data_IF_342462781817
#
_entry.id   IF_342462781817
#
_cell.length_a   1.000
_cell.length_b   1.000
_cell.length_c   1.000
_cell.angle_alpha   90.00
_cell.angle_beta   90.00
_cell.angle_gamma   90.00
#
_symmetry.space_group_name_H-M   'P 1'
#
loop_
_entity.id
_entity.type
_entity.pdbx_description
1 polymer ?
#
# COMPACT_ATOMS: atom_id res chain seq x y z
N UNK A 1 -14.26 -9.11 -10.16
CA UNK A 1 -13.17 -8.06 -9.45
C UNK A 1 -12.58 -8.30 -8.30
N UNK A 2 -11.71 -8.43 -8.37
CA UNK A 2 -10.97 -9.21 -6.76
C UNK A 2 -10.65 -8.26 -5.89
N UNK A 3 -11.58 -8.51 -4.73
CA UNK A 3 -11.75 -7.95 -3.55
C UNK A 3 -10.71 -7.00 -3.07
N UNK A 4 -9.22 -7.91 -2.63
CA UNK A 4 -8.55 -7.54 -2.84
C UNK A 4 -7.23 -6.56 -3.08
N UNK A 5 -7.71 -6.56 -4.65
CA UNK A 5 -6.78 -5.29 -5.69
C UNK A 5 -7.86 -4.21 -5.14
N UNK A 6 -8.75 -4.35 -5.39
CA UNK A 6 -9.98 -2.86 -4.81
C UNK A 6 -9.27 -2.59 -3.52
N UNK A 7 -9.01 -3.05 -2.63
CA UNK A 7 -8.51 -2.76 -1.23
C UNK A 7 -7.15 -1.90 -1.74
N UNK A 8 -6.56 -2.86 -2.55
CA UNK A 8 -4.57 -2.69 -2.66
C UNK A 8 -5.16 -0.81 -3.48
N UNK A 9 -5.83 -0.57 -4.77
CA UNK A 9 -6.10 0.39 -5.28
C UNK A 9 -6.37 1.43 -4.79
N UNK A 10 -7.32 1.12 -3.13
CA UNK A 10 -7.77 2.55 -2.17
C UNK A 10 -6.57 2.63 -1.69
N UNK A 11 -6.34 1.59 -0.89
CA UNK A 11 -4.61 1.87 -0.04
C UNK A 11 -4.04 2.97 -0.59
N UNK A 12 -3.33 2.44 -1.78
CA UNK A 12 -2.10 3.45 -2.70
C UNK A 12 -2.84 4.64 -2.76
N UNK A 13 -4.06 4.95 -3.48
CA UNK A 13 -4.66 6.14 -3.33
C UNK A 13 -4.19 7.07 -2.46
N UNK A 14 -4.91 6.43 -1.21
CA UNK A 14 -4.28 7.57 0.18
C UNK A 14 -3.30 7.75 0.57
N UNK A 15 -2.24 6.19 0.39
CA UNK A 15 -1.01 6.69 0.45
C UNK A 15 -0.29 7.96 -0.64
N UNK A 16 -0.91 8.19 -1.58
CA UNK A 16 -0.53 8.90 -2.99
C UNK A 16 -1.18 10.38 -2.06
N UNK A 17 -2.66 10.85 -1.63
CA UNK A 17 -2.98 11.59 -1.05
C UNK A 17 -2.07 12.36 -0.27
N UNK A 18 -1.33 11.07 1.04
CA UNK A 18 -0.41 11.36 2.21
C UNK A 18 0.74 12.02 2.10
N UNK A 19 1.06 11.60 0.88
CA UNK A 19 2.69 11.39 0.38
C UNK A 19 2.41 12.86 -0.62
N UNK A 20 1.37 13.55 -1.27
CA UNK A 20 1.14 15.02 -1.15
C UNK A 20 1.22 16.13 -0.17
N UNK A 21 0.05 15.26 0.82
CA UNK A 21 0.36 16.48 1.79
C UNK A 21 1.57 16.59 2.31
N UNK A 22 2.37 15.64 2.55
CA UNK A 22 3.53 15.47 2.95
C UNK A 22 4.69 16.25 2.26
N UNK A 23 5.00 16.34 0.74
CA UNK A 23 5.56 17.13 -0.20
C UNK A 23 5.08 18.50 0.08
N UNK A 24 3.98 18.67 0.13
CA UNK A 24 3.54 20.35 0.65
C UNK A 24 4.20 20.91 1.62
N UNK A 25 3.75 20.17 2.73
CA UNK A 25 4.06 20.33 3.77
C UNK A 25 5.89 20.69 3.82
N UNK A 26 6.54 20.16 3.38
CA UNK A 26 8.49 19.90 3.51
C UNK A 26 8.39 18.87 4.24
N UNK A 27 7.40 17.88 4.53
CA UNK A 27 7.91 16.86 5.35
C UNK A 27 8.34 15.43 4.94
N UNK A 28 9.83 15.38 5.15
CA UNK A 28 10.27 13.60 4.14
C UNK A 28 9.35 12.64 4.32
N UNK A 29 8.50 11.85 3.55
CA UNK A 29 8.26 10.75 3.55
C UNK A 29 8.54 10.09 4.47
N UNK A 30 9.94 9.10 4.57
CA UNK A 30 10.39 8.93 5.40
C UNK A 30 9.82 9.05 7.14
N UNK A 31 9.73 10.35 7.22
CA UNK A 31 9.21 10.80 8.72
C UNK A 31 7.98 10.76 9.13
N UNK A 32 7.10 11.04 7.88
CA UNK A 32 5.55 11.51 7.84
C UNK A 32 4.91 9.68 8.69
N UNK A 33 4.87 9.35 9.73
CA UNK A 33 4.16 8.34 10.44
C UNK A 33 3.23 8.11 9.38
N UNK A 34 2.13 8.95 9.07
CA UNK A 34 0.76 8.37 8.27
C UNK A 34 1.29 7.82 7.01
N UNK A 35 2.15 7.90 6.27
CA UNK A 35 2.91 7.28 4.54
C UNK A 35 3.50 6.11 5.53
N UNK A 36 4.23 6.16 6.36
CA UNK A 36 4.97 5.16 7.02
C UNK A 36 4.12 3.97 6.96
N UNK A 37 2.95 4.28 8.01
CA UNK A 37 1.70 3.06 8.46
C UNK A 37 0.80 2.71 7.21
N UNK A 38 0.87 3.35 6.00
CA UNK A 38 0.07 2.88 4.71
C UNK A 38 0.53 2.78 4.08
N UNK A 39 2.26 2.73 3.59
CA UNK A 39 3.05 2.02 3.12
C UNK A 39 3.31 0.26 3.24
N UNK A 40 3.27 0.20 4.86
CA UNK A 40 3.14 -0.88 5.77
C UNK A 40 2.07 -1.79 4.79
N UNK A 41 0.86 -1.43 5.54
CA UNK A 41 -0.60 -1.75 4.98
C UNK A 41 -0.39 -2.41 3.46
N UNK A 42 -0.32 -1.36 2.97
CA UNK A 42 0.00 -1.96 1.26
C UNK A 42 1.27 -2.75 1.18
N UNK A 43 2.01 -3.38 1.91
CA UNK A 43 3.22 -4.32 1.72
C UNK A 43 2.81 -5.35 2.29
N UNK A 44 1.91 -5.34 3.39
CA UNK A 44 1.14 -6.43 3.61
C UNK A 44 0.12 -6.78 2.86
N UNK A 45 -0.51 -6.12 2.17
CA UNK A 45 -1.47 -6.55 0.97
C UNK A 45 -1.13 -7.39 -0.07
N UNK A 46 0.00 -6.87 -0.66
CA UNK A 46 0.77 -6.85 -1.59
C UNK A 46 1.41 -8.82 -1.54
N UNK A 47 1.90 -8.76 -0.19
CA UNK A 47 2.40 -10.13 0.54
C UNK A 47 1.02 -11.11 0.43
N UNK A 48 0.12 -10.53 1.43
CA UNK A 48 -1.37 -11.67 0.74
C UNK A 48 -1.40 -11.98 -0.25
N UNK A 49 -1.75 -11.21 -1.59
CA UNK A 49 -1.43 -11.54 -3.01
C UNK A 49 -0.43 -12.45 -3.44
N UNK A 50 0.59 -11.81 -3.22
CA UNK A 50 1.56 -13.10 -3.93
C UNK A 50 1.54 -14.27 -3.18
N UNK A 51 1.16 -14.36 -1.98
CA UNK A 51 0.82 -15.84 -1.63
C UNK A 51 -0.10 -16.38 -2.16
N UNK A 52 -1.45 -15.44 -2.06
CA UNK A 52 -2.65 -16.36 -2.94
C UNK A 52 -2.01 -16.76 -4.26
N UNK A 53 -1.41 -16.15 -5.07
CA UNK A 53 -1.10 -16.22 -6.10
C UNK A 53 -0.24 -17.07 -6.39
N UNK A 54 1.13 -17.08 -5.57
CA UNK A 54 2.31 -18.38 -5.22
C UNK A 54 1.94 -19.94 -4.84
N UNK A 55 0.66 -19.73 -4.20
CA UNK A 55 0.00 -20.82 -3.95
C UNK A 55 -0.68 -21.62 -4.75
N UNK A 56 -0.99 -20.53 -6.51
CA UNK A 56 -1.36 -21.28 -8.08
C UNK A 56 -0.64 -21.80 -8.40
N UNK A 57 0.74 -22.10 -8.24
CA UNK A 57 1.63 -22.42 -8.77
C UNK A 57 2.08 -23.84 -8.71
N UNK A 58 2.33 -24.26 -7.83
CA UNK A 58 2.75 -25.11 -7.51
C UNK A 58 1.53 -26.88 -7.10
N UNK A 59 1.49 -26.75 -8.32
CA UNK A 59 0.88 -28.28 -8.45
C UNK A 59 0.77 -28.45 -9.86
#
# INVERSE_FOLDING_TARGET
>A
MNRLLAQLEAERRRLNELGIESLEKGIPLAENEAVQAQSRTIDQLIVRLHEKNAGRGQH
#
